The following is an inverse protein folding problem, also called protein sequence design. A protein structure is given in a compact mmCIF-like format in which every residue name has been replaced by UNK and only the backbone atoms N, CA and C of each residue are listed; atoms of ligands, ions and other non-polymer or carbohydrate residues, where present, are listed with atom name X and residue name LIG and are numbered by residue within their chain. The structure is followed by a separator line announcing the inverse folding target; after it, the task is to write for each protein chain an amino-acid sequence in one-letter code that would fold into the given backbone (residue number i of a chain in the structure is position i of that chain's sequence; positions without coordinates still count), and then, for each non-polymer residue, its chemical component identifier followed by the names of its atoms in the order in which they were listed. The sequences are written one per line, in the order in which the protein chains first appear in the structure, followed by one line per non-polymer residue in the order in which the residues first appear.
data_IF_061295480962
#
_entry.id   IF_061295480962
#
_cell.length_a   1.000
_cell.length_b   1.000
_cell.length_c   1.000
_cell.angle_alpha   90.00
_cell.angle_beta   90.00
_cell.angle_gamma   90.00
#
_symmetry.space_group_name_H-M   'P 1'
#
loop_
_entity.id
_entity.type
_entity.pdbx_description
1 polymer ?
#
# COMPACT_ATOMS: atom_id res chain seq x y z
N UNK A 1 -3.24 -9.25 12.02
CA UNK A 1 -2.25 -9.25 11.22
C UNK A 1 -2.62 -8.74 10.19
N UNK A 2 -1.86 -7.85 9.49
CA UNK A 2 -1.86 -6.91 8.63
C UNK A 2 -1.22 -7.52 7.52
N UNK A 3 -1.23 -7.91 6.56
CA UNK A 3 -0.39 -8.42 5.17
C UNK A 3 -0.44 -7.74 4.11
N UNK A 4 0.52 -7.42 3.27
CA UNK A 4 0.28 -6.60 2.46
C UNK A 4 0.89 -7.76 1.54
N UNK A 5 -0.37 -8.03 0.30
CA UNK A 5 0.31 -8.66 -0.90
C UNK A 5 1.35 -8.14 -1.95
N UNK A 6 2.07 -8.63 -2.23
CA UNK A 6 2.90 -7.94 -3.57
C UNK A 6 3.25 -9.25 -4.37
N UNK A 7 3.70 -8.76 -5.85
CA UNK A 7 4.58 -9.78 -6.32
C UNK A 7 5.99 -9.26 -6.30
N UNK A 8 6.76 -10.23 -5.80
CA UNK A 8 7.86 -10.16 -5.32
C UNK A 8 9.59 -10.77 -5.98
N UNK A 9 10.34 -10.53 -6.56
CA UNK A 9 11.49 -10.88 -7.20
C UNK A 9 12.32 -10.72 -6.31
N UNK A 10 13.27 -11.62 -6.70
CA UNK A 10 14.61 -11.58 -6.38
C UNK A 10 16.20 -11.60 -7.29
N UNK A 11 16.69 -10.67 -7.53
CA UNK A 11 17.64 -10.46 -8.65
C UNK A 11 19.04 -10.26 -8.06
N UNK A 12 20.35 -10.93 -8.73
CA UNK A 12 21.52 -10.67 -8.17
C UNK A 12 22.06 -9.11 -8.86
N UNK A 13 22.18 -8.23 -8.44
CA UNK A 13 23.17 -6.79 -8.06
C UNK A 13 23.68 -6.64 -9.88
N UNK A 14 23.85 -7.65 -10.23
CA UNK A 14 24.69 -7.62 -11.92
C UNK A 14 23.81 -7.46 -12.92
N UNK A 15 22.96 -8.31 -12.62
CA UNK A 15 21.40 -8.35 -13.68
C UNK A 15 20.31 -6.79 -13.08
N UNK A 16 20.64 -6.61 -12.41
CA UNK A 16 19.68 -5.00 -12.12
C UNK A 16 20.75 -4.03 -12.78
N UNK A 17 21.79 -4.17 -12.36
CA UNK A 17 22.74 -2.97 -12.98
C UNK A 17 23.03 -3.01 -14.60
N UNK A 18 22.71 -4.12 -14.98
CA UNK A 18 22.46 -4.54 -16.94
C UNK A 18 20.99 -3.91 -16.95
N UNK A 19 19.88 -3.49 -16.47
CA UNK A 19 18.63 -3.59 -17.03
C UNK A 19 17.67 -2.43 -16.09
N UNK A 20 18.36 -2.00 -14.90
CA UNK A 20 18.25 -0.66 -14.13
C UNK A 20 17.00 -0.04 -14.68
N UNK A 21 16.71 0.56 -15.73
CA UNK A 21 15.68 1.15 -16.39
C UNK A 21 14.68 0.62 -16.63
N UNK A 22 15.26 -0.69 -17.20
CA UNK A 22 13.41 -1.52 -17.70
C UNK A 22 12.71 -1.99 -15.85
N UNK A 23 13.54 -2.19 -15.33
CA UNK A 23 13.25 -2.60 -14.00
C UNK A 23 12.76 -1.09 -13.35
N UNK A 24 13.00 -0.01 -13.55
CA UNK A 24 12.34 1.21 -12.70
C UNK A 24 11.16 0.76 -13.46
N UNK A 25 10.98 1.21 -14.93
CA UNK A 25 9.64 1.30 -15.73
C UNK A 25 8.94 0.10 -14.99
N UNK A 26 9.20 -0.60 -14.92
CA UNK A 26 8.71 -1.95 -14.45
C UNK A 26 8.03 -1.52 -13.16
N UNK A 27 8.39 -1.52 -12.07
CA UNK A 27 8.36 -1.52 -10.76
C UNK A 27 7.06 -0.30 -10.60
N UNK A 28 7.38 1.07 -11.93
CA UNK A 28 6.76 1.81 -11.93
C UNK A 28 4.77 1.72 -12.19
N UNK A 29 5.19 0.68 -13.11
CA UNK A 29 3.46 0.09 -13.51
C UNK A 29 3.00 -0.28 -13.01
N UNK A 30 3.29 -1.37 -12.28
CA UNK A 30 2.86 -2.53 -11.38
C UNK A 30 3.43 -2.44 -10.23
N UNK A 31 2.38 -2.69 -9.01
CA UNK A 31 2.76 -3.07 -8.13
C UNK A 31 3.92 -4.41 -7.58
N UNK A 32 5.40 -3.98 -8.15
CA UNK A 32 6.26 -5.24 -7.82
C UNK A 32 7.28 -4.68 -6.87
N UNK A 33 7.73 -5.39 -6.21
CA UNK A 33 9.41 -5.46 -5.50
C UNK A 33 10.18 -6.25 -5.95
N UNK A 34 11.28 -5.93 -6.14
CA UNK A 34 12.81 -6.60 -6.70
C UNK A 34 13.72 -6.74 -5.60
N UNK A 35 13.84 -7.45 -4.93
CA UNK A 35 15.08 -7.90 -3.95
C UNK A 35 16.61 -8.00 -4.75
N UNK A 36 17.18 -7.06 -4.17
CA UNK A 36 18.43 -7.00 -5.08
C UNK A 36 19.51 -7.85 -4.02
N UNK A 37 20.66 -8.43 -4.45
CA UNK A 37 21.44 -9.28 -3.79
C UNK A 37 22.78 -9.16 -4.02
N UNK A 38 23.43 -9.17 -3.01
CA UNK A 38 25.04 -8.39 -3.54
C UNK A 38 25.91 -10.27 -2.71
N UNK A 39 26.67 -10.97 -3.10
CA UNK A 39 27.14 -12.20 -3.22
C UNK A 39 26.06 -12.99 -2.87
N UNK A 40 24.98 -13.03 -2.72
CA UNK A 40 23.55 -14.49 -2.23
C UNK A 40 22.72 -13.40 -1.49
N UNK A 41 23.04 -12.89 -1.11
CA UNK A 41 22.56 -11.98 0.25
C UNK A 41 21.55 -10.86 -0.01
N UNK A 42 20.16 -10.37 0.29
CA UNK A 42 19.53 -9.54 0.03
C UNK A 42 20.16 -8.16 0.89
N UNK A 43 20.38 -7.45 -0.11
CA UNK A 43 21.05 -5.59 0.10
C UNK A 43 20.09 -4.68 -0.59
N UNK A 44 19.11 -4.81 -0.81
CA UNK A 44 18.39 -3.64 -1.74
C UNK A 44 17.11 -4.17 -1.72
N UNK A 45 16.00 -3.52 -2.04
CA UNK A 45 14.72 -4.06 -2.64
C UNK A 45 14.59 -2.11 -3.30
N UNK A 46 14.21 -2.58 -4.59
CA UNK A 46 13.49 -1.61 -5.45
C UNK A 46 12.12 -1.68 -6.18
N UNK A 47 11.56 -0.56 -5.58
CA UNK A 47 9.76 -0.06 -5.84
C UNK A 47 9.62 0.79 -6.33
N UNK A 48 8.46 1.38 -6.72
CA UNK A 48 8.31 2.20 -7.37
C UNK A 48 8.24 3.85 -5.65
N UNK A 49 8.42 4.89 -6.27
CA UNK A 49 8.13 5.57 -5.25
C UNK A 49 6.61 5.80 -4.57
N UNK A 50 5.76 5.98 -5.45
CA UNK A 50 4.34 5.73 -5.07
C UNK A 50 4.13 4.67 -3.97
N UNK A 51 4.93 3.68 -4.31
CA UNK A 51 4.30 2.18 -3.84
C UNK A 51 5.15 2.76 -2.08
N UNK A 52 6.32 2.91 -1.84
CA UNK A 52 6.49 3.68 -0.42
C UNK A 52 5.62 4.50 -0.39
N UNK A 53 5.48 5.60 -0.60
CA UNK A 53 4.64 6.22 0.03
C UNK A 53 3.67 5.87 0.24
N UNK A 54 2.63 5.40 0.08
CA UNK A 54 1.67 4.21 0.14
C UNK A 54 2.26 3.27 1.27
N UNK A 55 3.18 2.89 1.29
CA UNK A 55 2.92 1.92 2.94
C UNK A 55 3.59 2.70 3.93
N UNK A 56 4.21 4.17 3.60
CA UNK A 56 4.49 4.77 4.70
C UNK A 56 2.78 5.50 5.29
N UNK A 57 2.19 6.19 4.38
CA UNK A 57 0.83 6.35 4.60
C UNK A 57 -0.18 5.58 5.56
N UNK A 58 0.11 4.22 4.97
CA UNK A 58 -0.55 3.09 5.56
C UNK A 58 0.04 2.93 7.32
N UNK A 59 1.64 2.56 7.24
CA UNK A 59 1.75 2.66 8.33
C UNK A 59 1.65 4.03 9.66
N UNK A 60 1.69 5.09 8.84
CA UNK A 60 0.90 6.34 9.66
C UNK A 60 -0.35 5.91 10.24
N UNK A 61 -1.41 5.90 9.20
CA UNK A 61 -2.74 5.10 10.20
C UNK A 61 -2.72 4.16 10.93
N UNK A 62 -1.85 2.80 11.08
CA UNK A 62 -1.24 1.80 11.63
C UNK A 62 -1.13 2.38 13.15
N UNK A 63 -0.19 3.77 13.00
CA UNK A 63 0.44 3.83 14.22
C UNK A 63 -0.45 4.56 15.03
N UNK A 64 -1.41 4.96 14.85
CA UNK A 64 -2.43 5.71 15.50
C UNK A 64 -3.26 5.14 16.09
N UNK A 65 -3.74 4.74 17.77
CA UNK A 65 -4.50 3.86 18.35
C UNK A 65 -5.94 4.64 18.21
N UNK A 66 -5.93 6.07 18.06
CA UNK A 66 -7.15 6.53 18.12
C UNK A 66 -8.07 6.13 16.72
N UNK A 67 -7.71 6.56 15.65
CA UNK A 67 -7.77 5.84 14.26
C UNK A 67 -8.35 4.92 13.71
N UNK A 68 -7.29 3.89 14.59
CA UNK A 68 -7.35 2.63 14.67
C UNK A 68 -8.98 2.32 15.79
N UNK A 69 -9.26 2.80 16.48
CA UNK A 69 -10.44 2.81 17.31
C UNK A 69 -11.68 3.26 16.55
N UNK A 70 -11.60 4.25 15.86
CA UNK A 70 -12.43 4.80 14.94
C UNK A 70 -13.04 4.05 13.80
N UNK A 71 -11.70 3.24 13.23
CA UNK A 71 -11.72 2.19 12.07
C UNK A 71 -12.88 0.82 13.01
N UNK A 72 -12.45 0.56 14.37
CA UNK A 72 -13.39 -0.70 15.14
C UNK A 72 -14.79 -0.63 15.41
N UNK A 73 -14.56 0.41 15.56
CA UNK A 73 -16.44 1.12 15.77
C UNK A 73 -16.68 1.24 14.45
N UNK A 74 -16.32 2.16 13.76
CA UNK A 74 -16.79 1.77 12.24
C UNK A 74 -17.43 0.82 11.64
N UNK A 75 -16.55 -0.46 11.55
CA UNK A 75 -16.91 -1.72 11.01
C UNK A 75 -17.85 -2.66 12.01
N UNK A 76 -18.40 -2.21 13.62
CA UNK A 76 -19.30 -2.18 14.49
C UNK A 76 -20.69 -1.68 13.67
N UNK A 77 -20.44 -0.41 13.34
CA UNK A 77 -21.51 0.50 12.75
C UNK A 77 -22.24 -0.54 11.63
N UNK A 78 -21.29 -0.87 10.44
CA UNK A 78 -21.73 -1.10 9.31
C UNK A 78 -22.05 -2.73 9.47
N UNK A 79 -22.06 -3.86 10.76
CA UNK A 79 -22.26 -4.39 10.66
C UNK A 79 -24.11 -4.73 11.53
N UNK A 80 -23.85 -3.50 12.13
CA UNK A 80 -25.02 -3.22 12.98
C UNK A 80 -26.27 -2.72 11.87
N UNK A 81 -25.81 -2.79 10.55
CA UNK A 81 -26.42 -1.69 9.84
C UNK A 81 -26.80 -0.27 10.29
N UNK A 82 -26.00 0.38 10.67
CA UNK A 82 -25.93 1.78 11.38
C UNK A 82 -25.20 2.39 10.24
N UNK A 83 -25.43 2.76 8.93
CA UNK A 83 -24.63 2.89 8.07
C UNK A 83 -25.79 4.25 7.10
N UNK A 84 -25.34 5.05 6.81
CA UNK A 84 -25.88 6.05 5.52
C UNK A 84 -25.46 5.94 4.17
N UNK A 85 -26.80 6.26 3.26
CA UNK A 85 -26.85 5.58 1.86
C UNK A 85 -26.07 6.77 1.27
N UNK A 86 -25.28 6.84 0.34
CA UNK A 86 -24.73 8.19 -0.56
C UNK A 86 -25.68 9.36 -1.09
N UNK A 87 -27.25 8.90 -0.92
CA UNK A 87 -27.76 9.89 -1.70
C UNK A 87 -28.53 10.08 -0.44
N UNK A 88 -28.87 9.68 0.91
CA UNK A 88 -29.24 10.30 2.15
C UNK A 88 -27.89 11.27 2.83
N UNK A 89 -26.54 11.09 2.20
CA UNK A 89 -25.74 12.13 2.45
C UNK A 89 -25.58 12.75 1.35
N UNK A 90 -25.82 13.34 0.14
CA UNK A 90 -25.93 13.87 -0.69
C UNK A 90 -27.25 15.05 -0.39
N UNK A 91 -28.48 14.61 -0.08
CA UNK A 91 -29.65 15.79 0.45
C UNK A 91 -29.33 15.80 1.65
N UNK A 92 -28.91 15.70 2.54
CA UNK A 92 -27.84 16.37 3.74
C UNK A 92 -27.43 17.41 4.00
N UNK A 93 -26.41 17.05 2.68
CA UNK A 93 -25.17 17.96 2.65
C UNK A 93 -24.69 19.21 1.70
N UNK A 94 -25.52 18.53 0.29
CA UNK A 94 -25.22 18.88 -0.76
C UNK A 94 -26.17 19.15 -1.60
N UNK A 95 -27.76 19.15 -0.77
CA UNK A 95 -28.84 19.99 -1.38
C UNK A 95 -28.59 21.33 -1.28
N UNK A 96 -28.49 22.25 -2.02
CA UNK A 96 -28.82 23.87 -2.16
C UNK A 96 -29.78 24.08 -1.42
#
# INVERSE_FOLDING_TARGET
MTRILVMSEVLPLAEVKAKFSEMVDRVGQQPERITVTRNGRPAAVLMSAEELNTLEDTLELLSDPSSMAEIQEARLEVRAGRTVSADELRAKYLSE
#
